data_IF_168793634212
#
_entry.id   IF_168793634212
#
_cell.length_a   1.000
_cell.length_b   1.000
_cell.length_c   1.000
_cell.angle_alpha   90.00
_cell.angle_beta   90.00
_cell.angle_gamma   90.00
#
_symmetry.space_group_name_H-M   'P 1'
#
loop_
_entity.id
_entity.type
_entity.pdbx_description
1 polymer ?
#
# COMPACT_ATOMS: atom_id res chain seq x y z
N UNK A 1 3.04 2.48 -13.26
CA UNK A 1 1.79 2.74 -12.30
C UNK A 1 1.91 3.09 -10.97
N UNK A 2 0.90 4.39 -10.64
CA UNK A 2 1.32 5.43 -9.65
C UNK A 2 0.87 4.91 -8.39
N UNK A 3 1.95 4.39 -7.38
CA UNK A 3 1.13 4.13 -6.05
C UNK A 3 0.44 5.27 -5.16
N UNK A 4 0.28 6.53 -5.47
CA UNK A 4 -0.43 7.56 -5.13
C UNK A 4 -1.68 7.55 -5.73
N UNK A 5 -2.01 7.06 -6.46
CA UNK A 5 -3.65 6.78 -7.12
C UNK A 5 -3.97 5.35 -7.05
N UNK A 6 -4.98 6.07 -6.42
CA UNK A 6 -5.71 4.70 -6.14
C UNK A 6 -6.28 3.47 -7.29
N UNK A 7 -6.65 4.76 -8.08
CA UNK A 7 -7.06 3.61 -9.50
C UNK A 7 -6.06 2.58 -10.11
N UNK A 8 -4.55 2.66 -9.74
CA UNK A 8 -3.45 1.65 -10.12
C UNK A 8 -3.50 0.82 -9.42
N UNK A 9 -3.90 0.52 -8.00
CA UNK A 9 -4.50 -0.02 -7.25
C UNK A 9 -5.54 -0.74 -6.31
N UNK A 10 -5.14 -1.90 -7.04
CA UNK A 10 -6.37 -3.37 -6.99
C UNK A 10 -5.94 -4.26 -5.76
N UNK A 11 -7.60 -5.06 -5.38
CA UNK A 11 -6.86 -6.22 -4.84
C UNK A 11 -6.45 -7.41 -5.29
N UNK A 12 -6.17 -8.25 -5.07
CA UNK A 12 -5.42 -9.21 -5.34
C UNK A 12 -3.70 -8.69 -5.90
N UNK A 13 -3.71 -7.86 -6.12
CA UNK A 13 -2.24 -7.06 -6.49
C UNK A 13 -0.78 -6.88 -5.50
N UNK A 14 0.11 -7.47 -5.96
CA UNK A 14 1.59 -7.62 -5.25
C UNK A 14 1.79 -6.37 -5.57
N UNK A 15 2.44 -5.80 -4.13
CA UNK A 15 2.67 -4.69 -3.79
C UNK A 15 3.74 -4.40 -2.32
N UNK A 16 4.48 -3.58 -2.71
CA UNK A 16 5.34 -3.11 -1.48
C UNK A 16 4.85 -2.03 -0.35
N UNK A 17 4.56 -2.32 0.88
CA UNK A 17 4.22 -1.28 1.72
C UNK A 17 5.04 -0.52 3.05
N UNK A 18 4.90 0.27 3.02
CA UNK A 18 6.06 0.77 4.37
C UNK A 18 4.77 0.71 5.31
N UNK A 19 4.77 0.05 6.89
CA UNK A 19 4.41 -0.25 7.83
C UNK A 19 5.05 0.96 8.63
N UNK A 20 3.60 1.04 9.81
CA UNK A 20 3.66 1.89 10.54
C UNK A 20 4.93 2.20 11.58
N UNK A 21 5.39 1.00 12.18
CA UNK A 21 6.86 0.89 12.88
C UNK A 21 8.17 1.15 11.80
N UNK A 22 8.25 0.88 10.61
CA UNK A 22 9.02 0.84 9.39
C UNK A 22 9.27 2.16 8.64
N UNK A 23 7.75 3.18 8.78
CA UNK A 23 8.19 4.48 8.71
C UNK A 23 9.45 5.38 8.57
N UNK A 24 10.10 4.95 9.79
CA UNK A 24 11.46 5.80 9.99
C UNK A 24 12.98 4.69 9.56
N UNK A 25 12.77 3.49 9.09
CA UNK A 25 13.39 2.77 8.56
C UNK A 25 13.69 2.63 7.68
N UNK A 26 12.40 3.29 6.49
CA UNK A 26 11.69 2.61 5.08
C UNK A 26 12.16 1.92 4.50
N UNK A 27 11.75 0.54 5.56
CA UNK A 27 11.86 -0.80 5.62
C UNK A 27 10.11 -1.31 4.50
N UNK A 28 10.58 -2.02 3.57
CA UNK A 28 9.25 -2.33 2.71
C UNK A 28 8.87 -3.99 3.01
N UNK A 29 7.85 -3.95 3.10
CA UNK A 29 7.12 -5.28 3.00
C UNK A 29 6.25 -5.44 2.28
N UNK A 30 6.53 -6.30 1.23
CA UNK A 30 5.74 -7.52 0.42
C UNK A 30 4.14 -7.99 0.59
N UNK A 31 3.49 -7.63 0.00
CA UNK A 31 2.33 -8.69 0.37
C UNK A 31 1.42 -8.34 -0.86
N UNK A 32 0.43 -9.38 -0.81
CA UNK A 32 -0.88 -8.79 -1.55
C UNK A 32 -1.88 -8.02 -1.64
N UNK A 33 -2.80 -7.29 -2.15
CA UNK A 33 -3.37 -6.39 -1.61
C UNK A 33 -4.88 -7.33 -1.07
N UNK A 34 -5.36 -7.06 0.48
CA UNK A 34 -6.42 -7.16 0.75
C UNK A 34 -7.66 -6.12 0.61
N UNK A 35 -7.43 -5.39 1.17
CA UNK A 35 -8.48 -4.34 1.27
C UNK A 35 -7.67 -2.79 0.70
N UNK A 36 -8.75 -1.59 -0.12
CA UNK A 36 -7.85 -0.71 -0.03
C UNK A 36 -8.46 0.23 0.74
N UNK A 37 -7.83 0.89 1.56
CA UNK A 37 -8.63 1.76 3.00
C UNK A 37 -8.36 3.08 2.98
N UNK A 38 -8.01 3.38 1.80
CA UNK A 38 -8.03 5.21 1.27
C UNK A 38 -9.09 5.48 0.42
N UNK A 39 -9.98 6.31 0.99
CA UNK A 39 -10.97 6.70 -0.04
C UNK A 39 -10.58 7.85 -1.37
N UNK A 40 -9.92 8.74 -1.23
CA UNK A 40 -9.59 9.73 -1.80
C UNK A 40 -8.40 8.51 -3.24
N UNK A 41 -8.97 9.72 -4.18
CA UNK A 41 -8.36 9.09 -5.46
C UNK A 41 -6.98 9.50 -5.40
N UNK A 42 -6.82 10.39 -5.04
CA UNK A 42 -5.20 10.70 -4.91
C UNK A 42 -4.68 10.68 -3.21
N UNK A 43 -3.66 10.45 -2.86
CA UNK A 43 -2.67 10.39 -1.35
C UNK A 43 -1.13 10.79 -1.45
N UNK A 44 -0.63 11.58 -1.05
CA UNK A 44 0.93 12.20 -1.46
C UNK A 44 1.63 10.97 -0.78
N UNK A 45 1.43 10.37 0.32
CA UNK A 45 2.40 8.91 0.76
C UNK A 45 1.69 7.88 -0.20
N UNK A 46 0.78 7.82 -0.83
CA UNK A 46 0.66 6.24 -1.12
C UNK A 46 -0.60 5.87 -0.53
N UNK A 47 -1.56 5.08 -1.21
CA UNK A 47 -3.02 4.47 -1.10
C UNK A 47 -2.49 3.85 0.02
N UNK A 48 -3.58 3.76 1.73
CA UNK A 48 -3.52 3.07 2.43
C UNK A 48 -4.32 1.78 2.09
N UNK A 49 -3.62 0.41 2.78
CA UNK A 49 -3.79 -1.38 1.83
C UNK A 49 -3.88 -2.00 3.46
N UNK A 50 -4.69 -3.03 3.22
CA UNK A 50 -4.75 -4.32 4.16
C UNK A 50 -4.28 -5.54 3.03
N UNK A 51 -2.59 -5.80 3.90
CA UNK A 51 -2.78 -7.43 2.82
C UNK A 51 -3.56 -7.81 3.11
N UNK A 52 -2.92 -9.21 2.80
CA UNK A 52 -3.89 -10.60 2.89
C UNK A 52 -3.99 -11.13 4.41
N UNK A 53 -2.24 -10.97 4.56
CA UNK A 53 -1.68 -11.15 5.83
C UNK A 53 -2.50 -10.66 7.33
N UNK A 54 -3.13 -9.20 7.31
CA UNK A 54 -3.96 -8.76 7.94
C UNK A 54 -2.46 -6.98 8.40
N UNK A 55 -1.44 -7.71 7.62
CA UNK A 55 -0.85 -6.03 8.47
C UNK A 55 -1.54 -4.92 7.45
N UNK A 56 -1.27 -4.19 7.90
CA UNK A 56 -1.92 -2.38 7.17
C UNK A 56 -0.64 -1.45 7.41
N UNK A 57 -0.25 -0.95 6.04
CA UNK A 57 0.35 0.41 5.69
C UNK A 57 -0.09 1.22 4.13
N UNK A 58 0.88 1.33 3.64
CA UNK A 58 0.85 2.94 2.57
C UNK A 58 2.07 2.16 1.20
N UNK A 59 1.39 1.54 0.64
CA UNK A 59 2.09 1.36 -0.78
C UNK A 59 2.73 2.55 -1.18
N UNK A 60 4.47 1.69 -1.22
CA UNK A 60 5.30 2.46 -1.82
C UNK A 60 5.84 2.22 -3.44
N UNK A 61 5.39 0.72 -3.74
CA UNK A 61 5.94 0.34 -5.39
C UNK A 61 4.18 -0.77 -5.44
N UNK A 62 3.85 -0.46 -6.31
CA UNK A 62 3.20 -1.59 -7.16
C UNK A 62 4.09 -2.74 -7.83
N UNK A 63 4.22 -3.93 -7.38
CA UNK A 63 4.89 -4.66 -8.49
C UNK A 63 4.38 -5.63 -9.96
#
# INVERSE_FOLDING_TARGET
>A
MDNKKRFDIKQGQSVNIVLKKDQRSGKLTKGVVKDILTNSAFHPHGIKVRLQDGQVGRVQEIL
#
